data_IF_197250225081
#
_entry.id   IF_197250225081
#
_cell.length_a   1.000
_cell.length_b   1.000
_cell.length_c   1.000
_cell.angle_alpha   90.00
_cell.angle_beta   90.00
_cell.angle_gamma   90.00
#
_symmetry.space_group_name_H-M   'P 1'
#
loop_
_entity.id
_entity.type
_entity.pdbx_description
1 polymer ?
#
# COMPACT_ATOMS: atom_id res chain seq x y z
N UNK A 1 -0.93 -33.17 -11.78
CA UNK A 1 -1.28 -31.47 -11.57
C UNK A 1 -0.77 -30.31 -10.53
N UNK A 2 0.62 -29.37 -10.66
CA UNK A 2 0.45 -28.75 -9.66
C UNK A 2 -0.34 -27.83 -9.84
N UNK A 3 -1.23 -27.49 -8.64
CA UNK A 3 -2.57 -26.44 -8.70
C UNK A 3 -1.04 -25.60 -8.80
N UNK A 4 -1.41 -24.52 -9.83
CA UNK A 4 -0.57 -23.12 -9.94
C UNK A 4 -1.47 -22.08 -8.56
N UNK A 5 -0.65 -22.11 -7.84
CA UNK A 5 -1.39 -21.15 -6.43
C UNK A 5 -1.04 -20.04 -6.82
N UNK A 6 -2.16 -18.89 -6.92
CA UNK A 6 -1.79 -17.31 -6.78
C UNK A 6 -0.85 -16.71 -6.12
N UNK A 7 -0.17 -16.67 -6.44
CA UNK A 7 1.03 -16.02 -5.80
C UNK A 7 1.33 -14.58 -5.87
N UNK A 8 1.15 -13.55 -4.73
CA UNK A 8 1.33 -12.67 -4.18
C UNK A 8 3.05 -11.79 -4.20
N UNK A 9 3.16 -11.40 -5.20
CA UNK A 9 4.73 -10.53 -4.61
C UNK A 9 4.75 -9.54 -3.94
N UNK A 10 5.43 -9.81 -2.66
CA UNK A 10 5.45 -8.39 -1.85
C UNK A 10 7.01 -7.78 -2.20
N UNK A 11 6.76 -6.63 -2.61
CA UNK A 11 7.94 -5.78 -2.97
C UNK A 11 8.82 -5.13 -1.85
N UNK A 12 10.06 -5.60 -1.27
CA UNK A 12 10.57 -5.06 0.03
C UNK A 12 11.58 -3.55 -0.56
N UNK A 13 10.98 -2.75 0.01
CA UNK A 13 12.37 -1.25 -0.11
C UNK A 13 12.68 -1.02 1.29
N UNK A 14 12.88 -1.99 2.27
CA UNK A 14 13.83 -2.03 3.03
C UNK A 14 13.53 -2.15 4.77
N UNK A 15 12.08 -1.45 4.52
CA UNK A 15 11.41 -1.81 5.71
C UNK A 15 11.13 -2.98 6.70
N UNK A 16 11.35 -3.41 7.65
CA UNK A 16 11.10 -4.48 8.42
C UNK A 16 9.43 -4.74 8.07
N UNK A 17 8.46 -4.26 7.29
CA UNK A 17 7.00 -4.79 7.21
C UNK A 17 7.07 -5.45 5.86
N UNK A 18 7.71 -5.66 5.72
CA UNK A 18 7.84 -6.92 3.96
C UNK A 18 7.25 -7.90 4.64
N UNK A 19 8.11 -8.41 5.34
CA UNK A 19 8.05 -9.88 6.29
C UNK A 19 6.35 -9.65 6.69
N UNK A 20 5.84 -8.79 7.52
CA UNK A 20 4.77 -9.01 8.30
C UNK A 20 3.64 -8.98 7.39
N UNK A 21 3.76 -8.28 6.03
CA UNK A 21 2.63 -7.92 4.67
C UNK A 21 2.63 -9.40 4.08
N UNK A 22 3.76 -10.02 3.71
CA UNK A 22 4.12 -11.59 3.32
C UNK A 22 3.35 -12.79 4.31
N UNK A 23 3.28 -12.21 5.37
CA UNK A 23 2.62 -13.15 6.40
C UNK A 23 1.09 -13.03 6.52
N UNK A 24 0.73 -12.00 6.76
CA UNK A 24 -0.80 -11.76 6.54
C UNK A 24 -1.11 -11.94 5.26
N UNK A 25 -0.46 -11.83 4.31
CA UNK A 25 -1.17 -12.64 2.63
C UNK A 25 -0.98 -14.30 3.12
N UNK A 26 -0.09 -14.73 3.36
CA UNK A 26 -0.03 -16.22 3.96
C UNK A 26 -1.60 -16.81 4.91
N UNK A 27 -1.52 -15.61 5.99
CA UNK A 27 -2.67 -16.29 7.06
C UNK A 27 -4.19 -15.84 6.22
N UNK A 28 -3.79 -15.33 4.98
CA UNK A 28 -5.44 -14.82 3.84
C UNK A 28 -5.44 -16.44 2.96
N UNK A 29 -4.21 -17.41 3.59
CA UNK A 29 -4.48 -18.60 2.35
C UNK A 29 -3.92 -18.14 1.22
N UNK A 30 -2.90 -16.92 0.65
CA UNK A 30 -2.59 -16.61 -0.42
C UNK A 30 -1.18 -16.72 -0.36
N UNK A 31 -0.74 -17.55 -1.60
CA UNK A 31 0.82 -17.72 -1.11
C UNK A 31 1.68 -16.41 -1.70
N UNK A 32 2.96 -15.93 -1.17
CA UNK A 32 3.11 -14.82 -1.15
C UNK A 32 4.40 -14.91 -0.91
N UNK A 33 5.57 -14.06 -2.32
CA UNK A 33 7.34 -14.31 -1.98
C UNK A 33 7.19 -12.77 -2.11
N UNK A 34 8.85 -12.63 -1.12
CA UNK A 34 9.07 -11.21 -0.77
C UNK A 34 9.99 -11.10 -2.28
N UNK A 35 10.49 -9.82 -2.41
CA UNK A 35 10.95 -9.65 -3.75
C UNK A 35 11.81 -8.01 -3.70
N UNK A 36 13.17 -7.87 -3.85
CA UNK A 36 14.04 -6.61 -3.91
C UNK A 36 13.11 -5.73 -4.63
N UNK A 37 13.02 -4.38 -4.56
CA UNK A 37 12.95 -3.20 -5.21
C UNK A 37 13.55 -3.09 -6.66
N UNK A 38 14.33 -3.69 -6.56
CA UNK A 38 15.92 -4.28 -8.15
C UNK A 38 15.46 -4.78 -8.97
N UNK A 39 14.24 -5.84 -8.26
CA UNK A 39 13.37 -6.92 -9.45
C UNK A 39 13.44 -6.41 -10.61
N UNK A 40 13.79 -6.69 -11.91
CA UNK A 40 12.85 -5.57 -13.18
C UNK A 40 11.63 -6.45 -13.30
N UNK A 41 11.16 -5.15 -13.81
CA UNK A 41 9.75 -5.35 -14.43
C UNK A 41 9.26 -6.93 -15.19
N UNK A 42 10.13 -7.11 -16.26
CA UNK A 42 10.17 -8.25 -17.05
C UNK A 42 10.25 -9.54 -16.43
N UNK A 43 10.86 -9.56 -15.17
CA UNK A 43 11.22 -10.55 -14.30
C UNK A 43 9.64 -10.88 -13.36
N UNK A 44 9.13 -9.66 -12.54
CA UNK A 44 8.04 -9.68 -12.08
C UNK A 44 6.73 -10.45 -13.06
N UNK A 45 6.52 -9.90 -14.21
CA UNK A 45 5.51 -10.46 -15.68
C UNK A 45 5.78 -11.31 -15.74
N UNK A 46 6.86 -12.00 -15.94
CA UNK A 46 7.66 -13.33 -16.15
C UNK A 46 6.64 -14.75 -15.24
N UNK A 47 6.55 -14.13 -13.87
CA UNK A 47 5.77 -14.75 -12.68
C UNK A 47 4.43 -14.72 -12.39
N UNK A 48 4.06 -13.90 -13.11
CA UNK A 48 2.65 -14.22 -13.45
C UNK A 48 1.74 -14.07 -11.56
N UNK A 49 2.35 -12.92 -10.86
CA UNK A 49 1.65 -13.09 -9.75
C UNK A 49 0.26 -12.58 -9.88
N UNK A 50 -0.61 -12.96 -9.31
CA UNK A 50 -2.32 -12.33 -9.33
C UNK A 50 -2.25 -11.47 -8.24
N UNK A 51 -1.11 -10.72 -7.77
CA UNK A 51 -1.07 -9.11 -7.21
C UNK A 51 0.68 -8.86 -6.75
N UNK A 52 0.82 -7.43 -6.74
CA UNK A 52 2.26 -6.98 -6.33
C UNK A 52 1.94 -6.09 -4.86
N UNK A 53 2.20 -6.11 -4.15
CA UNK A 53 1.78 -5.00 -2.89
C UNK A 53 3.61 -4.30 -2.71
N UNK A 54 3.38 -3.38 -2.74
CA UNK A 54 4.47 -2.78 -2.84
C UNK A 54 4.90 -1.87 -1.08
N UNK A 55 5.39 -2.34 -0.55
CA UNK A 55 5.52 -2.26 1.36
C UNK A 55 6.33 -0.66 1.30
N UNK A 56 6.33 -0.62 2.90
CA UNK A 56 6.76 0.45 3.64
C UNK A 56 8.66 0.60 3.33
N UNK A 57 8.90 1.54 3.61
CA UNK A 57 9.96 1.70 3.54
C UNK A 57 11.07 2.94 4.54
N UNK A 58 12.46 2.97 4.74
CA UNK A 58 12.73 3.55 5.79
C UNK A 58 12.97 5.35 5.31
N UNK A 59 12.90 5.52 4.20
CA UNK A 59 13.04 7.10 3.53
C UNK A 59 11.86 7.70 3.13
N UNK A 60 12.19 8.83 3.50
CA UNK A 60 11.47 9.54 2.43
C UNK A 60 11.62 9.45 0.57
N UNK A 61 10.72 9.51 -0.28
CA UNK A 61 10.32 9.35 -1.50
C UNK A 61 11.39 10.69 -2.40
N UNK A 62 12.01 11.23 -1.54
CA UNK A 62 12.56 12.51 -1.76
C UNK A 62 13.74 12.72 -1.40
N UNK A 63 14.55 11.56 -0.59
CA UNK A 63 15.66 11.32 -0.47
C UNK A 63 17.00 11.26 -1.91
N UNK A 64 17.52 11.39 -1.88
CA UNK A 64 19.21 10.90 -2.73
C UNK A 64 19.31 9.54 -2.45
N UNK A 65 19.13 8.76 -3.76
CA UNK A 65 19.25 7.05 -3.90
C UNK A 65 17.98 6.71 -2.76
N UNK A 66 16.70 7.24 -2.61
CA UNK A 66 15.28 6.61 -2.20
C UNK A 66 15.30 5.60 -3.60
N UNK A 67 15.03 4.33 -3.02
CA UNK A 67 13.92 3.66 -4.03
C UNK A 67 13.00 3.82 -4.81
N UNK A 68 13.14 3.94 -6.52
CA UNK A 68 12.28 4.13 -7.20
C UNK A 68 11.61 2.88 -7.70
N UNK A 69 10.54 3.26 -8.40
CA UNK A 69 9.39 2.22 -9.16
C UNK A 69 10.01 2.64 -10.57
N UNK A 70 9.68 1.37 -11.14
CA UNK A 70 9.42 1.86 -12.79
C UNK A 70 7.97 1.67 -13.24
N UNK A 71 7.48 2.49 -13.75
CA UNK A 71 5.97 3.23 -14.25
C UNK A 71 5.56 1.86 -14.98
N UNK A 72 6.65 1.14 -15.73
CA UNK A 72 5.74 -0.28 -16.69
C UNK A 72 5.66 -1.21 -15.77
N UNK A 73 5.36 -1.35 -14.76
CA UNK A 73 4.87 -2.19 -13.86
C UNK A 73 3.08 -2.10 -13.82
N UNK A 74 2.66 -0.79 -14.05
CA UNK A 74 1.56 -0.46 -13.66
C UNK A 74 0.92 -0.70 -15.20
N UNK A 75 1.78 -0.74 -16.10
CA UNK A 75 1.48 -1.07 -17.22
C UNK A 75 1.04 -2.80 -17.54
N UNK A 76 1.73 -3.30 -16.88
CA UNK A 76 1.86 -4.90 -16.63
C UNK A 76 -0.07 -5.57 -16.71
N UNK A 77 -0.81 -4.90 -16.73
CA UNK A 77 -2.30 -5.48 -16.14
C UNK A 77 -2.09 -5.98 -14.79
N UNK A 78 -1.01 -6.26 -14.00
CA UNK A 78 -1.08 -6.73 -12.50
C UNK A 78 -1.56 -5.72 -11.64
N UNK A 79 -2.77 -6.40 -10.65
CA UNK A 79 -3.10 -5.81 -9.65
C UNK A 79 -2.04 -5.09 -8.91
N UNK A 80 -1.69 -3.87 -8.36
CA UNK A 80 -0.77 -3.20 -7.82
C UNK A 80 -1.39 -2.71 -6.34
N UNK A 81 -0.63 -3.06 -5.26
CA UNK A 81 -1.68 -2.34 -4.09
C UNK A 81 -0.42 -1.38 -3.15
N UNK A 82 -0.35 -0.31 -3.28
CA UNK A 82 0.86 0.39 -2.02
C UNK A 82 0.69 0.88 -0.98
N UNK A 83 1.62 0.24 -0.20
CA UNK A 83 1.67 0.83 1.76
C UNK A 83 2.50 2.09 1.52
N UNK A 84 2.13 2.90 2.56
CA UNK A 84 3.21 3.89 2.98
C UNK A 84 4.00 4.24 1.85
N UNK A 85 5.51 4.15 1.91
CA UNK A 85 6.84 4.66 0.93
C UNK A 85 6.36 3.68 -0.11
N UNK A 86 5.56 2.38 -0.10
CA UNK A 86 5.46 1.79 -1.69
C UNK A 86 3.73 2.48 -2.16
N UNK A 87 2.77 3.18 -1.68
CA UNK A 87 2.02 4.11 -2.37
C UNK A 87 2.55 5.51 -3.00
N UNK A 88 3.53 6.39 -2.02
CA UNK A 88 4.24 7.71 -2.27
C UNK A 88 4.98 7.32 -3.22
N UNK A 89 5.75 6.57 -4.02
CA UNK A 89 6.65 5.68 -4.66
C UNK A 89 5.46 5.88 -5.88
N UNK A 90 4.81 4.95 -5.59
CA UNK A 90 3.62 4.79 -6.81
C UNK A 90 3.04 5.93 -6.97
N UNK A 91 2.45 6.47 -6.67
CA UNK A 91 2.22 8.27 -6.80
C UNK A 91 2.97 9.12 -7.13
N UNK A 92 4.02 9.26 -7.22
CA UNK A 92 5.36 9.80 -8.08
C UNK A 92 5.31 8.98 -9.25
N UNK A 93 5.31 7.82 -9.44
CA UNK A 93 5.67 7.42 -10.63
C UNK A 93 4.61 7.62 -11.62
N UNK A 94 3.17 7.66 -11.11
CA UNK A 94 2.28 8.14 -11.93
C UNK A 94 1.97 9.29 -11.89
N UNK A 95 2.82 10.53 -11.97
CA UNK A 95 2.60 11.25 -11.82
C UNK A 95 1.62 12.37 -10.55
N UNK A 96 1.74 11.90 -9.63
CA UNK A 96 1.18 12.33 -8.88
C UNK A 96 1.99 13.18 -7.77
N UNK A 97 1.64 14.12 -6.39
CA UNK A 97 2.42 14.78 -5.79
C UNK A 97 2.42 14.33 -4.14
N UNK A 98 3.72 14.35 -4.12
CA UNK A 98 4.05 13.97 -2.44
C UNK A 98 4.79 14.64 -1.94
N UNK A 99 4.74 15.43 -1.24
CA UNK A 99 5.07 16.20 0.00
C UNK A 99 4.38 16.51 1.18
N UNK A 100 6.02 17.23 2.02
CA UNK A 100 5.91 16.98 3.28
C UNK A 100 4.39 17.96 3.47
N UNK A 101 3.74 17.50 4.74
CA UNK A 101 2.84 17.69 4.76
C UNK A 101 2.42 19.27 6.50
N UNK A 102 3.87 18.98 6.92
CA UNK A 102 4.02 19.62 8.40
C UNK A 102 3.30 19.11 9.44
N UNK A 103 2.19 18.45 8.90
CA UNK A 103 1.49 17.30 10.02
C UNK A 103 2.21 15.57 9.95
N UNK A 104 2.71 15.52 10.41
CA UNK A 104 3.41 14.04 10.46
C UNK A 104 2.16 13.25 11.05
N UNK A 105 1.36 12.25 10.39
CA UNK A 105 0.62 11.45 11.33
C UNK A 105 1.24 9.82 12.27
N UNK A 106 1.04 10.12 13.27
CA UNK A 106 1.88 8.67 14.21
C UNK A 106 0.61 8.44 14.99
N UNK A 107 0.77 6.59 14.91
CA UNK A 107 -0.39 6.52 15.66
C UNK A 107 -1.41 6.33 14.88
N UNK A 108 -2.91 5.76 16.07
CA UNK A 108 -4.20 5.90 16.04
C UNK A 108 -4.99 7.55 15.79
N UNK A 109 -5.18 6.91 14.18
CA UNK A 109 -5.84 8.46 13.15
C UNK A 109 -7.34 7.89 12.93
N UNK A 110 -8.09 9.04 12.96
CA UNK A 110 -9.36 8.86 12.25
C UNK A 110 -9.56 8.95 10.88
N UNK A 111 -10.11 8.12 10.07
CA UNK A 111 -10.17 7.94 8.82
C UNK A 111 -11.42 8.32 8.39
N UNK A 112 -11.83 9.23 7.15
CA UNK A 112 -12.98 9.40 6.72
C UNK A 112 -13.20 8.72 5.02
N UNK A 113 -13.81 7.71 5.10
CA UNK A 113 -14.19 6.95 3.25
C UNK A 113 -14.49 7.80 2.79
N UNK A 114 -14.32 8.64 1.88
CA UNK A 114 -15.30 9.91 1.07
C UNK A 114 -15.65 8.74 -0.04
N UNK A 115 -15.24 8.04 -0.76
CA UNK A 115 -15.51 7.21 -1.91
C UNK A 115 -15.66 5.74 -1.68
N UNK A 116 -16.55 4.32 -1.18
CA UNK A 116 -15.71 3.37 -0.85
C UNK A 116 -14.81 2.73 -1.82
N UNK A 117 -15.15 2.76 -3.26
CA UNK A 117 -13.98 1.95 -3.79
C UNK A 117 -14.28 0.24 -3.92
N UNK A 118 -13.28 -0.56 -4.36
CA UNK A 118 -13.03 -1.53 -4.41
C UNK A 118 -12.46 -1.85 -2.60
N UNK A 119 -11.65 -1.30 -2.23
CA UNK A 119 -11.38 -1.64 -0.43
C UNK A 119 -12.03 -1.15 0.34
N UNK A 120 -12.95 -0.51 0.17
CA UNK A 120 -13.64 0.21 1.39
C UNK A 120 -15.11 -0.38 1.04
N UNK A 121 -15.67 -1.33 0.58
CA UNK A 121 -17.07 -1.88 -0.36
C UNK A 121 -18.17 -1.89 0.70
N UNK A 122 -17.14 -3.00 1.72
CA UNK A 122 -18.08 -3.71 3.10
C UNK A 122 -17.70 -2.52 4.33
N UNK A 123 -17.13 -2.10 4.53
CA UNK A 123 -16.30 -1.23 5.70
C UNK A 123 -17.15 0.18 5.99
N UNK A 124 -17.33 0.49 7.29
CA UNK A 124 -17.43 1.57 7.67
C UNK A 124 -17.04 2.95 7.02
N UNK A 125 -17.94 4.13 6.96
CA UNK A 125 -17.04 5.73 6.39
C UNK A 125 -16.48 6.17 7.25
N UNK A 126 -16.07 5.59 8.60
CA UNK A 126 -15.72 6.30 9.31
C UNK A 126 -14.33 5.17 10.38
N UNK A 127 -13.26 5.24 10.28
CA UNK A 127 -12.66 3.95 10.35
C UNK A 127 -11.40 4.65 11.07
N UNK A 128 -10.65 3.98 12.34
CA UNK A 128 -9.59 4.16 12.94
C UNK A 128 -8.53 3.54 12.42
N UNK A 129 -7.14 4.10 11.54
CA UNK A 129 -6.22 3.75 11.24
C UNK A 129 -4.99 3.80 12.13
N UNK A 130 -3.89 3.09 11.63
CA UNK A 130 -2.42 3.44 12.23
C UNK A 130 -1.87 4.04 11.53
N UNK A 131 -1.31 4.95 11.30
CA UNK A 131 -0.26 6.17 10.67
C UNK A 131 0.97 6.51 11.18
N UNK A 132 1.70 5.94 9.89
CA UNK A 132 3.27 6.22 10.53
C UNK A 132 4.24 7.14 9.82
N UNK A 133 3.96 8.52 9.13
CA UNK A 133 4.96 9.08 7.85
C UNK A 133 4.32 10.18 8.35
N UNK A 134 5.65 10.86 7.57
CA UNK A 134 5.41 12.53 7.07
C UNK A 134 5.34 13.00 6.32
N UNK A 135 5.54 12.22 4.91
CA UNK A 135 5.22 12.77 3.55
C UNK A 135 3.82 12.42 4.01
N UNK A 136 2.75 13.09 2.93
CA UNK A 136 1.48 12.53 2.19
C UNK A 136 1.36 12.81 0.74
N UNK A 137 0.41 11.78 0.34
CA UNK A 137 0.45 11.94 -1.15
C UNK A 137 -0.70 13.46 -1.08
N UNK A 138 -0.12 14.59 -1.69
CA UNK A 138 -1.10 15.84 -2.07
C UNK A 138 -2.18 15.70 -3.30
N UNK A 139 -2.06 15.03 -4.00
CA UNK A 139 -2.37 15.07 -5.57
C UNK A 139 -2.30 13.28 -6.44
N UNK A 140 -3.66 12.84 -5.90
CA UNK A 140 -3.55 11.84 -6.50
C UNK A 140 -3.30 12.15 -8.21
N UNK A 141 -2.18 10.37 -8.89
CA UNK A 141 -2.46 10.85 -10.32
C UNK A 141 -3.68 10.58 -10.88
N UNK A 142 -3.35 11.32 -12.15
CA UNK A 142 -4.86 11.12 -13.39
C UNK A 142 -4.96 9.77 -13.38
N UNK A 143 -6.37 9.81 -13.28
CA UNK A 143 -7.01 8.47 -13.38
C UNK A 143 -7.30 7.88 -11.77
N UNK A 144 -7.10 8.36 -11.03
CA UNK A 144 -7.36 7.62 -10.04
C UNK A 144 -8.32 8.65 -9.06
N UNK A 145 -9.47 7.86 -8.27
CA UNK A 145 -9.87 8.80 -7.19
C UNK A 145 -9.71 8.48 -6.18
N UNK A 146 -9.89 9.33 -5.09
CA UNK A 146 -9.98 9.56 -3.55
C UNK A 146 -10.44 9.05 -3.06
N UNK A 147 -10.41 7.56 -2.35
CA UNK A 147 -11.55 7.30 -1.42
C UNK A 147 -11.08 7.48 0.14
N UNK A 148 -10.44 7.70 0.79
CA UNK A 148 -10.67 7.95 2.08
C UNK A 148 -9.56 9.40 2.02
N UNK A 149 -9.56 9.86 3.50
CA UNK A 149 -8.91 10.80 3.46
C UNK A 149 -8.56 11.07 5.56
N UNK A 150 -7.68 12.04 5.74
CA UNK A 150 -7.52 12.11 7.20
C UNK A 150 -7.37 13.51 7.60
N UNK A 151 -6.71 14.22 8.75
CA UNK A 151 -6.88 15.98 8.43
C UNK A 151 -5.57 15.99 8.32
N UNK A 152 -4.97 15.00 7.79
CA UNK A 152 -2.99 15.29 7.67
C UNK A 152 -2.83 15.13 6.75
N UNK A 153 -3.54 14.96 5.92
CA UNK A 153 -3.53 14.08 4.27
C UNK A 153 -4.93 14.09 3.61
N UNK A 154 -4.47 15.15 2.63
CA UNK A 154 -5.56 14.99 1.80
C UNK A 154 -5.42 13.74 0.56
N UNK A 155 -5.36 13.01 0.69
CA UNK A 155 -5.03 11.78 -0.43
C UNK A 155 -4.48 10.61 0.59
N UNK A 156 -5.42 9.91 1.13
CA UNK A 156 -4.71 8.94 1.91
C UNK A 156 -4.93 8.01 1.22
N UNK A 157 -6.17 7.47 0.80
CA UNK A 157 -6.54 6.06 -0.30
C UNK A 157 -6.78 6.46 -1.79
N UNK A 158 -6.68 5.89 -2.20
CA UNK A 158 -6.95 6.36 -3.81
C UNK A 158 -7.63 5.11 -4.32
N UNK A 159 -8.31 4.74 -5.46
CA UNK A 159 -8.48 3.57 -6.11
C UNK A 159 -8.71 3.85 -7.54
N UNK A 160 -8.18 3.18 -8.70
CA UNK A 160 -8.06 3.76 -10.09
C UNK A 160 -9.78 3.20 -10.91
N UNK A 161 -10.17 4.02 -10.94
CA UNK A 161 -12.03 3.57 -11.91
C UNK A 161 -11.79 2.25 -12.76
N UNK A 162 -10.54 2.27 -13.79
CA UNK A 162 -10.51 1.38 -15.10
C UNK A 162 -8.96 0.76 -14.60
N UNK A 163 -8.93 -0.56 -13.94
CA UNK A 163 -7.53 -1.37 -13.83
C UNK A 163 -7.32 -1.66 -12.20
N UNK A 164 -6.79 -2.44 -11.85
CA UNK A 164 -7.09 -3.24 -10.98
C UNK A 164 -5.57 -2.49 -10.22
N UNK A 165 -5.63 -1.10 -9.50
CA UNK A 165 -4.66 -0.94 -8.89
C UNK A 165 -5.43 -0.56 -8.00
N UNK A 166 -5.49 -0.90 -6.51
CA UNK A 166 -5.88 -0.49 -4.70
C UNK A 166 -4.74 -0.46 -4.17
N UNK A 167 -4.99 0.70 -3.60
CA UNK A 167 -3.76 1.51 -2.33
C UNK A 167 -4.48 1.30 -1.41
N UNK A 168 -3.58 1.44 0.15
CA UNK A 168 -3.79 0.94 1.33
C UNK A 168 -2.93 1.80 2.02
N UNK A 169 -2.84 2.47 3.40
CA UNK A 169 -2.16 3.07 4.61
C UNK A 169 -2.19 1.06 5.59
N UNK A 170 -0.97 1.50 6.43
CA UNK A 170 -1.13 0.44 7.33
C UNK A 170 -2.73 0.53 8.15
N UNK A 171 -3.25 -0.72 7.95
CA UNK A 171 -4.48 -0.92 8.92
C UNK A 171 -4.20 -1.77 9.51
N UNK A 172 -4.05 -1.45 10.77
CA UNK A 172 -3.77 -2.14 12.04
C UNK A 172 -5.44 -3.00 12.05
N UNK A 173 -5.36 -3.72 11.72
CA UNK A 173 -6.12 -5.46 12.30
C UNK A 173 -5.99 -5.04 13.90
N UNK A 174 -6.86 -4.36 14.76
CA UNK A 174 -7.50 -4.12 15.86
C UNK A 174 -7.49 -5.36 16.03
N UNK A 175 -6.95 -6.96 16.46
CA UNK A 175 -7.26 -7.55 17.32
C UNK A 175 -6.77 -7.23 18.30
N UNK A 176 -8.11 -6.44 18.99
CA UNK A 176 -8.38 -6.67 20.77
C UNK A 176 -7.37 -8.13 21.39
N UNK A 177 -6.35 -8.29 21.24
CA UNK A 177 -6.25 -9.53 22.44
C UNK A 177 -6.90 -8.95 23.67
N UNK A 178 -7.59 -10.70 24.00
CA UNK A 178 -8.41 -10.45 25.11
C UNK A 178 -7.37 -10.36 26.13
N UNK A 179 -7.70 -8.96 26.86
CA UNK A 179 -6.00 -8.52 27.98
C UNK A 179 -6.52 -9.69 28.93
N UNK A 180 -5.89 -10.82 29.49
CA UNK A 180 -6.08 -11.42 30.77
C UNK A 180 -6.43 -10.69 31.46
N UNK A 181 -7.43 -11.33 32.10
CA UNK A 181 -8.16 -10.62 33.62
C UNK A 181 -7.28 -11.03 34.39
N UNK A 182 -6.65 -10.10 35.15
CA UNK A 182 -5.81 -9.91 36.17
C UNK A 182 -6.32 -10.43 37.47
N UNK A 183 -6.18 -11.59 37.93
CA UNK A 183 -5.92 -12.30 38.78
C UNK A 183 -5.09 -11.30 40.27
#
# INVERSE_FOLDING_TARGET
MTQDLDTVLVVDFGAQYAQLIARRVREAHVYSEIVPHTMPVAEIAARRPAAVILSGGPSSVYEPGAPSLDAELFETGIPVFGICYGFQAMARALGGTVARTGLSEFGGTPLQVTTPGSLFADLPTDLNVWMSHGDAVHRAPDGFVVTAVTDGAPVEFTDRLQGRIVQAVEREVGDSLPVPAGG
#
